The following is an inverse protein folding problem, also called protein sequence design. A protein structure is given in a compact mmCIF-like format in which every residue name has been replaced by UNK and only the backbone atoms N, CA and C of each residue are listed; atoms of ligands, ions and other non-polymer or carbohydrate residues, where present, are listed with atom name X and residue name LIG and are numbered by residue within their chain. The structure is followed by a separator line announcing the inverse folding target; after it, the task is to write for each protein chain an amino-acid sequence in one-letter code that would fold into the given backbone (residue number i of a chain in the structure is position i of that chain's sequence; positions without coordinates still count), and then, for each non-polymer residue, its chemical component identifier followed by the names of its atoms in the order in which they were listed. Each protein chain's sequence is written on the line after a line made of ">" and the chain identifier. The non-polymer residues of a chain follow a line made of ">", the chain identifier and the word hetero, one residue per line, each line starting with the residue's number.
data_IF_642390571130
#
_entry.id   IF_642390571130
#
_cell.length_a   1.000
_cell.length_b   1.000
_cell.length_c   1.000
_cell.angle_alpha   90.00
_cell.angle_beta   90.00
_cell.angle_gamma   90.00
#
_symmetry.space_group_name_H-M   'P 1'
#
loop_
_entity.id
_entity.type
_entity.pdbx_description
1 polymer ?
#
# COMPACT_ATOMS: atom_id res chain seq x y z
N UNK A 1 0.86 -1.46 8.70
CA UNK A 1 -0.54 -1.55 8.19
C UNK A 1 -0.55 -2.29 6.84
N UNK A 2 -1.86 -2.70 7.22
CA UNK A 2 -2.03 -4.00 6.06
C UNK A 2 -3.50 -3.11 5.33
N UNK A 3 -3.23 -1.97 4.34
CA UNK A 3 -4.13 -1.01 3.85
C UNK A 3 -5.11 -0.34 4.62
N UNK A 4 -5.08 -0.63 6.16
CA UNK A 4 -6.29 -0.40 6.67
C UNK A 4 -7.55 -1.01 7.18
N UNK A 5 -7.31 -2.37 6.66
CA UNK A 5 -8.19 -3.77 6.40
C UNK A 5 -9.66 -2.90 5.52
N UNK A 6 -9.66 -2.79 4.11
CA UNK A 6 -11.04 -2.59 3.57
C UNK A 6 -11.93 -3.89 3.48
N UNK A 7 -12.74 -3.45 4.49
CA UNK A 7 -13.63 -4.96 5.15
C UNK A 7 -15.34 -4.98 3.94
N UNK A 8 -15.14 -3.82 3.38
CA UNK A 8 -15.51 -3.57 2.34
C UNK A 8 -15.29 -4.53 0.81
N UNK A 9 -14.52 -5.24 1.17
CA UNK A 9 -14.32 -6.35 0.06
C UNK A 9 -15.18 -7.57 0.17
N UNK A 10 -15.78 -7.53 1.79
CA UNK A 10 -16.72 -8.84 2.78
C UNK A 10 -18.41 -8.12 2.19
N UNK A 11 -17.98 -6.99 3.02
CA UNK A 11 -19.47 -6.79 3.37
C UNK A 11 -19.96 -5.80 2.28
N UNK A 12 -19.45 -5.16 1.06
CA UNK A 12 -19.59 -4.53 -0.02
C UNK A 12 -20.15 -2.91 0.47
N UNK A 13 -19.77 -2.72 1.63
CA UNK A 13 -19.97 -0.93 2.25
C UNK A 13 -18.09 -1.02 2.25
N UNK A 14 -17.93 0.03 1.29
CA UNK A 14 -16.38 0.62 1.84
C UNK A 14 -15.96 2.33 2.25
N UNK A 15 -17.53 2.47 2.91
CA UNK A 15 -17.67 3.92 3.29
C UNK A 15 -16.93 4.05 4.72
N UNK A 16 -17.01 3.04 5.97
CA UNK A 16 -15.91 3.11 6.95
C UNK A 16 -14.74 2.94 6.70
N UNK A 17 -13.86 2.82 5.81
CA UNK A 17 -12.71 2.33 5.55
C UNK A 17 -12.72 3.75 5.01
N UNK A 18 -13.25 4.56 3.71
CA UNK A 18 -12.80 5.91 3.08
C UNK A 18 -13.14 6.84 3.84
N UNK A 19 -14.07 6.69 5.06
CA UNK A 19 -13.85 7.97 6.16
C UNK A 19 -12.37 7.98 6.82
N UNK A 20 -12.19 6.12 7.24
CA UNK A 20 -11.33 5.88 8.36
C UNK A 20 -9.71 6.48 7.60
N UNK A 21 -9.66 6.13 6.35
CA UNK A 21 -8.31 6.40 5.14
C UNK A 21 -8.37 8.07 5.26
N UNK A 22 -9.24 8.37 4.85
CA UNK A 22 -9.25 10.07 5.06
C UNK A 22 -8.82 11.32 5.94
N UNK A 23 -9.84 10.44 7.24
CA UNK A 23 -8.95 10.96 8.79
C UNK A 23 -7.32 10.79 8.76
N UNK A 24 -7.19 9.90 8.51
CA UNK A 24 -6.08 9.46 8.47
C UNK A 24 -4.67 10.19 8.10
N UNK A 25 -5.01 10.38 6.69
CA UNK A 25 -4.68 11.29 5.75
C UNK A 25 -4.60 12.47 5.47
N UNK A 26 -4.98 13.43 6.92
CA UNK A 26 -4.63 14.57 7.21
C UNK A 26 -3.50 14.63 8.60
N UNK A 27 -3.68 13.59 8.94
CA UNK A 27 -2.17 13.69 9.45
C UNK A 27 -0.74 13.34 8.81
N UNK A 28 0.18 14.52 8.45
CA UNK A 28 1.46 14.39 7.69
C UNK A 28 2.53 13.47 7.99
N UNK A 29 2.58 12.88 9.56
CA UNK A 29 3.03 11.86 9.79
C UNK A 29 2.61 10.67 9.69
N UNK A 30 1.78 10.73 8.86
CA UNK A 30 0.82 9.00 8.55
C UNK A 30 1.53 8.51 7.19
N UNK A 31 1.87 7.38 7.11
CA UNK A 31 1.83 6.46 5.97
C UNK A 31 0.94 5.44 5.67
N UNK A 32 0.68 5.27 4.31
CA UNK A 32 -0.07 3.60 3.76
C UNK A 32 0.85 2.90 2.90
N UNK A 33 0.89 1.74 3.89
CA UNK A 33 0.78 0.80 3.34
C UNK A 33 0.02 -0.20 2.27
N UNK A 34 0.00 -0.64 1.45
CA UNK A 34 -1.66 -1.58 0.44
C UNK A 34 -0.66 -3.06 0.61
N UNK A 35 -0.74 -3.54 1.17
CA UNK A 35 -0.86 -5.07 1.28
C UNK A 35 -2.15 -6.03 2.21
N UNK A 36 -1.78 -7.00 1.43
CA UNK A 36 -3.14 -7.93 2.63
C UNK A 36 -4.62 -7.96 2.14
N UNK A 37 -4.93 -8.07 0.79
CA UNK A 37 -5.67 -8.06 0.61
C UNK A 37 -6.92 -9.67 0.64
N UNK A 38 -6.09 -10.56 0.31
CA UNK A 38 -6.10 -11.60 0.40
C UNK A 38 -6.44 -12.44 2.04
N UNK A 39 -6.29 -11.53 2.65
CA UNK A 39 -6.25 -12.00 4.12
C UNK A 39 -8.03 -11.40 4.63
N UNK A 40 -8.94 -10.84 3.92
CA UNK A 40 -9.84 -10.25 3.71
C UNK A 40 -11.04 -11.15 2.58
N UNK A 41 -10.36 -11.28 1.34
CA UNK A 41 -10.95 -11.50 0.38
C UNK A 41 -10.35 -12.49 -0.40
N UNK A 42 -9.55 -13.81 -0.28
CA UNK A 42 -9.01 -14.57 -1.14
C UNK A 42 -8.96 -15.04 -2.18
N UNK A 43 -10.65 -14.79 -2.91
CA UNK A 43 -10.52 -15.01 -4.31
C UNK A 43 -10.63 -13.16 -4.98
N UNK A 44 -10.14 -11.93 -4.48
CA UNK A 44 -9.98 -11.23 -4.90
C UNK A 44 -9.15 -10.79 -6.43
N UNK A 45 -9.68 -9.92 -7.45
CA UNK A 45 -9.07 -9.71 -8.53
C UNK A 45 -8.65 -8.06 -8.70
N UNK A 46 -8.29 -7.52 -9.72
CA UNK A 46 -7.58 -6.15 -9.77
C UNK A 46 -8.63 -5.47 -9.44
N UNK A 47 -10.01 -5.73 -10.75
CA UNK A 47 -10.81 -5.23 -10.43
C UNK A 47 -11.79 -4.42 -9.01
N UNK A 48 -11.10 -5.48 -8.34
CA UNK A 48 -11.74 -5.18 -6.41
C UNK A 48 -11.11 -4.20 -5.93
N UNK A 49 -9.61 -4.68 -6.31
CA UNK A 49 -8.47 -3.61 -5.57
C UNK A 49 -8.03 -2.61 -6.06
N UNK A 50 -8.16 -2.49 -7.39
CA UNK A 50 -7.30 -1.44 -8.07
C UNK A 50 -8.20 -0.27 -7.43
N UNK A 51 -9.63 0.36 -7.12
CA UNK A 51 -10.10 1.44 -6.59
C UNK A 51 -9.94 1.43 -5.17
N UNK A 52 -9.45 0.78 -4.45
CA UNK A 52 -8.40 0.87 -3.30
C UNK A 52 -7.53 1.69 -3.41
N UNK A 53 -6.51 1.04 -4.29
CA UNK A 53 -5.12 1.38 -4.20
C UNK A 53 -5.44 3.02 -4.72
N UNK A 54 -6.11 3.19 -6.09
CA UNK A 54 -6.27 4.59 -6.64
C UNK A 54 -6.31 5.79 -5.74
N UNK A 55 -7.94 4.96 -4.55
CA UNK A 55 -8.13 6.10 -3.80
C UNK A 55 -7.08 6.05 -2.38
N UNK A 56 -6.20 5.21 -2.00
CA UNK A 56 -5.41 5.43 -1.02
C UNK A 56 -4.50 6.53 -1.58
N UNK A 57 -3.76 6.72 -2.78
CA UNK A 57 -2.65 6.86 -3.65
C UNK A 57 -3.54 8.76 -3.77
N UNK A 58 -4.47 8.84 -4.23
CA UNK A 58 -5.03 9.82 -4.26
C UNK A 58 -5.36 10.95 -2.91
N UNK A 59 -5.56 10.07 -1.62
CA UNK A 59 -6.07 10.34 -0.56
C UNK A 59 -4.47 10.93 0.47
N UNK A 60 -3.87 9.74 0.17
CA UNK A 60 -2.44 9.91 0.76
C UNK A 60 -1.11 10.61 0.34
N UNK A 61 -1.16 10.87 -1.16
CA UNK A 61 -0.37 11.20 -2.22
C UNK A 61 0.85 9.85 -2.61
N UNK A 62 1.56 10.23 -3.34
CA UNK A 62 2.57 9.66 -3.87
C UNK A 62 3.46 9.09 -3.07
N UNK A 63 3.70 10.55 -2.07
CA UNK A 63 4.71 10.53 -1.04
C UNK A 63 4.90 9.57 0.27
N UNK A 64 3.44 9.39 0.64
CA UNK A 64 3.29 8.65 1.42
C UNK A 64 3.00 7.35 1.55
N UNK A 65 2.25 6.70 0.23
CA UNK A 65 2.24 5.46 0.13
C UNK A 65 3.01 4.18 -0.40
N UNK A 66 3.30 3.15 0.04
CA UNK A 66 3.95 1.91 -0.27
C UNK A 66 3.40 0.73 -0.51
N UNK A 67 3.82 -0.12 -1.34
CA UNK A 67 3.53 -1.41 -1.90
C UNK A 67 4.45 -2.43 -0.74
N UNK A 68 3.43 -3.28 -0.48
CA UNK A 68 3.96 -4.66 0.26
C UNK A 68 3.11 -5.61 -0.04
N UNK A 69 4.33 -6.82 -0.03
CA UNK A 69 3.52 -7.73 -0.51
C UNK A 69 2.27 -8.84 0.66
N UNK A 70 2.91 -8.24 2.19
CA UNK A 70 2.30 -9.44 3.10
C UNK A 70 2.77 -11.08 2.54
N UNK A 71 3.54 -11.33 2.20
CA UNK A 71 4.31 -12.39 2.52
C UNK A 71 5.08 -12.35 3.42
N UNK A 72 5.24 -13.99 4.09
CA UNK A 72 4.42 -15.16 3.29
C UNK A 72 3.04 -15.59 3.59
N UNK A 73 2.22 -14.65 4.66
CA UNK A 73 1.37 -14.58 4.68
C UNK A 73 0.02 -14.96 3.82
N UNK A 74 0.25 -14.30 2.43
CA UNK A 74 -0.45 -14.07 1.71
C UNK A 74 -0.04 -15.27 0.76
N UNK A 75 0.83 -15.74 0.71
CA UNK A 75 0.83 -17.17 0.21
C UNK A 75 -0.02 -18.23 0.41
N UNK A 76 -0.85 -18.06 0.91
CA UNK A 76 -2.42 -18.55 1.40
C UNK A 76 -3.42 -18.06 0.66
N UNK A 77 -3.19 -17.08 -0.60
CA UNK A 77 -4.42 -16.36 -1.39
C UNK A 77 -3.75 -16.18 -2.57
N UNK A 78 -2.48 -16.60 -3.00
CA UNK A 78 -1.67 -16.54 -4.25
C UNK A 78 -0.56 -16.55 -3.98
N UNK A 79 0.09 -16.23 -5.24
CA UNK A 79 2.00 -15.68 -5.63
C UNK A 79 2.28 -15.16 -5.23
N UNK A 80 3.48 -14.23 -4.85
CA UNK A 80 3.84 -13.09 -5.05
C UNK A 80 3.90 -12.18 -6.56
N UNK A 81 3.78 -13.10 -7.25
CA UNK A 81 3.69 -12.45 -8.66
C UNK A 81 2.46 -11.81 -8.92
N UNK A 82 1.23 -12.30 -8.75
CA UNK A 82 -0.10 -11.81 -8.50
C UNK A 82 -0.32 -10.88 -7.91
N UNK A 83 0.02 -10.92 -6.97
CA UNK A 83 0.38 -9.39 -5.96
C UNK A 83 1.21 -8.55 -6.38
N UNK A 84 2.23 -8.50 -6.91
CA UNK A 84 3.29 -7.48 -7.80
C UNK A 84 2.24 -7.06 -9.24
N UNK A 85 2.00 -7.96 -10.24
CA UNK A 85 1.43 -7.51 -11.50
C UNK A 85 -0.02 -6.85 -11.04
N UNK A 86 -0.72 -7.17 -9.61
CA UNK A 86 -1.61 -6.25 -9.91
C UNK A 86 -1.39 -4.54 -9.13
N UNK A 87 -0.20 -4.50 -8.99
CA UNK A 87 -0.45 -3.87 -8.00
C UNK A 87 0.71 -2.36 -9.39
N UNK A 88 1.40 -3.05 -10.39
CA UNK A 88 1.81 -2.98 -11.30
C UNK A 88 0.56 -1.82 -12.41
N UNK A 89 -0.65 -2.65 -12.32
CA UNK A 89 -1.22 -2.55 -13.19
C UNK A 89 -2.78 -1.43 -12.71
N UNK A 90 -2.63 -1.64 -11.05
CA UNK A 90 -2.93 -0.36 -10.15
C UNK A 90 -2.31 0.91 -10.86
N UNK A 91 -0.82 1.18 -10.80
CA UNK A 91 -0.35 2.19 -10.73
C UNK A 91 0.41 2.41 -12.16
N UNK A 92 -0.20 1.82 -12.89
CA UNK A 92 0.24 1.80 -14.64
C UNK A 92 0.11 3.69 -15.18
N UNK A 93 -1.10 4.45 -14.42
CA UNK A 93 -0.89 5.67 -14.90
C UNK A 93 0.07 7.23 -14.36
N UNK A 94 1.06 6.44 -13.19
CA UNK A 94 1.47 6.87 -12.57
C UNK A 94 3.05 7.49 -13.36
N UNK A 95 3.28 8.32 -12.85
CA UNK A 95 4.86 9.13 -13.91
C UNK A 95 6.02 7.87 -13.46
N UNK A 96 6.76 7.70 -13.96
CA UNK A 96 7.71 6.71 -13.65
C UNK A 96 8.06 6.97 -12.27
N UNK A 97 8.85 8.50 -11.83
CA UNK A 97 9.04 8.80 -10.56
C UNK A 97 7.88 8.62 -9.03
N UNK A 98 7.05 8.64 -9.66
CA UNK A 98 6.33 8.63 -8.43
C UNK A 98 5.80 6.85 -8.16
N UNK A 99 5.88 6.24 -9.45
CA UNK A 99 5.99 4.34 -9.09
C UNK A 99 7.13 4.39 -8.58
N UNK A 100 8.41 4.81 -8.55
CA UNK A 100 9.57 4.66 -7.95
C UNK A 100 9.06 4.71 -6.16
N UNK A 101 8.81 6.46 -6.43
CA UNK A 101 8.25 6.46 -4.87
C UNK A 101 7.53 5.36 -3.75
N UNK A 102 6.83 4.77 -4.92
CA UNK A 102 5.20 3.67 -4.11
C UNK A 102 5.98 2.66 -3.95
N UNK A 103 6.81 1.88 -4.79
CA UNK A 103 7.30 0.86 -4.92
C UNK A 103 8.70 0.12 -3.89
N UNK A 104 9.50 1.97 -3.74
CA UNK A 104 10.73 1.50 -3.56
C UNK A 104 11.25 2.75 -2.53
N UNK A 105 11.73 4.07 -2.93
CA UNK A 105 11.59 5.51 -2.24
C UNK A 105 11.15 5.41 -0.85
N UNK A 106 9.68 5.62 -0.90
CA UNK A 106 9.50 5.92 0.72
C UNK A 106 9.52 5.03 1.66
N UNK A 107 9.80 3.57 1.39
CA UNK A 107 10.04 2.65 1.89
C UNK A 107 11.26 2.97 2.72
N UNK A 108 12.26 3.09 1.43
CA UNK A 108 13.88 3.47 1.89
C UNK A 108 14.09 5.06 3.13
N UNK A 109 13.00 5.76 2.75
CA UNK A 109 13.43 6.97 3.06
C UNK A 109 12.11 7.03 4.88
N UNK A 110 11.49 5.82 4.48
CA UNK A 110 10.27 5.95 6.38
C UNK A 110 10.68 5.25 7.31
N UNK A 111 11.43 4.21 6.21
CA UNK A 111 12.16 2.78 7.25
C UNK A 111 13.74 3.19 7.53
N UNK A 112 14.61 3.82 6.94
CA UNK A 112 15.53 4.70 7.24
C UNK A 112 16.70 3.26 6.82
N UNK A 113 16.28 2.27 5.65
CA UNK A 113 17.15 2.29 4.94
C UNK A 113 18.49 2.11 4.62
N UNK A 114 19.56 1.75 5.12
CA UNK A 114 20.60 2.30 4.25
C UNK A 114 21.45 3.51 4.78
N UNK A 115 21.03 4.37 5.59
CA UNK A 115 21.09 5.12 6.54
C UNK A 115 21.56 4.69 8.20
N UNK A 116 23.02 4.42 8.00
CA UNK A 116 23.66 4.44 9.41
C UNK A 116 24.50 5.31 8.70
N UNK A 117 24.67 6.35 9.21
CA UNK A 117 25.78 7.61 9.91
C UNK A 117 26.54 6.66 10.77
N UNK A 118 27.72 6.38 10.61
CA UNK A 118 28.93 6.26 11.34
C UNK A 118 28.90 7.55 12.54
N UNK A 119 28.11 7.38 13.58
CA UNK A 119 29.33 8.35 15.06
C UNK A 119 30.69 7.68 14.96
N UNK A 120 31.41 8.34 14.57
CA UNK A 120 32.62 8.87 14.86
C UNK A 120 32.55 9.45 16.05
N UNK A 121 32.33 8.42 17.36
CA UNK A 121 32.91 9.29 18.86
C UNK A 121 34.04 9.94 18.39
N UNK A 122 34.21 11.23 19.49
CA UNK A 122 35.61 12.10 19.80
C UNK A 122 36.33 11.16 20.46
#
# INVERSE_FOLDING_TARGET
>A
NQAGMPDGLVTGDFEPWRRGIRLMAQSPNVAFKISGFGMLRPDWTLADVRPLIEEAIEVFGTDRVMFGSNFPVDKLFGDFARSFDVFLAATHALSHADRIKVFAANAVRIYRIGSVSHHSKP
#
